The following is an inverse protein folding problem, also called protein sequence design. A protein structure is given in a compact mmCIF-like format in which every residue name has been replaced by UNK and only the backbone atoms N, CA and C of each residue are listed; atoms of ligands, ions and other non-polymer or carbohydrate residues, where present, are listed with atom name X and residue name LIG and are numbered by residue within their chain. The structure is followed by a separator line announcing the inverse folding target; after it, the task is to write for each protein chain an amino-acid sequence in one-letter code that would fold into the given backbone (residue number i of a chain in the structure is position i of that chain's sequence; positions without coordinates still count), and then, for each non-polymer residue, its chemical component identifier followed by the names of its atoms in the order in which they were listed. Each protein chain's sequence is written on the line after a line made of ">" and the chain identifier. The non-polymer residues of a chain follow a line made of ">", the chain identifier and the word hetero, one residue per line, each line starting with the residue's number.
data_IF_696878527299
#
_entry.id   IF_696878527299
#
_cell.length_a   1.000
_cell.length_b   1.000
_cell.length_c   1.000
_cell.angle_alpha   90.00
_cell.angle_beta   90.00
_cell.angle_gamma   90.00
#
_symmetry.space_group_name_H-M   'P 1'
#
loop_
_entity.id
_entity.type
_entity.pdbx_description
1 polymer ?
#
# COMPACT_ATOMS: atom_id res chain seq x y z
N UNK A 1 9.06 -3.13 1.19
CA UNK A 1 9.11 -5.16 2.18
C UNK A 1 8.91 -5.96 1.62
N UNK A 2 7.45 -5.70 2.44
CA UNK A 2 6.32 -6.83 1.97
C UNK A 2 5.95 -7.18 0.09
N UNK A 3 5.60 -5.79 0.27
CA UNK A 3 5.92 -5.85 -1.68
C UNK A 3 6.43 -6.78 -2.65
N UNK A 4 8.17 -6.63 -1.72
CA UNK A 4 9.07 -7.07 -2.58
C UNK A 4 9.24 -8.40 -2.54
N UNK A 5 9.15 -8.98 -1.36
CA UNK A 5 9.06 -10.46 -0.91
C UNK A 5 7.91 -11.05 -2.03
N UNK A 6 6.89 -10.89 -1.80
CA UNK A 6 5.65 -11.20 -2.60
C UNK A 6 5.87 -11.16 -4.25
N UNK A 7 6.23 -10.08 -4.69
CA UNK A 7 6.84 -9.97 -6.20
C UNK A 7 7.78 -10.70 -6.36
N UNK A 8 9.19 -10.81 -5.85
CA UNK A 8 10.38 -11.82 -5.97
C UNK A 8 9.61 -13.43 -5.92
N UNK A 9 8.79 -13.51 -5.05
CA UNK A 9 8.52 -15.21 -4.87
C UNK A 9 7.28 -15.47 -6.05
N UNK A 10 6.63 -14.61 -6.62
CA UNK A 10 5.67 -14.94 -7.73
C UNK A 10 6.36 -14.66 -8.78
N UNK A 11 7.24 -13.91 -9.10
CA UNK A 11 8.02 -13.74 -10.27
C UNK A 11 9.23 -15.25 -10.50
N UNK A 12 9.60 -15.70 -9.37
CA UNK A 12 10.20 -16.99 -8.81
C UNK A 12 12.06 -16.35 -9.38
N UNK A 13 11.85 -15.07 -9.25
CA UNK A 13 13.05 -14.01 -8.94
C UNK A 13 14.00 -14.27 -7.36
N UNK A 14 15.15 -15.04 -7.14
CA UNK A 14 15.31 -15.34 -5.94
C UNK A 14 16.58 -14.06 -5.57
N UNK A 15 16.24 -13.63 -4.37
CA UNK A 15 16.88 -12.36 -3.99
C UNK A 15 18.65 -13.46 -3.81
N UNK A 16 19.73 -12.66 -4.37
CA UNK A 16 21.35 -13.39 -3.51
C UNK A 16 21.30 -11.52 -2.74
N UNK A 17 22.48 -12.69 -1.50
CA UNK A 17 22.64 -11.46 -0.15
C UNK A 17 23.54 -11.52 -0.15
N UNK A 18 23.88 -10.56 -0.43
CA UNK A 18 25.70 -9.78 -0.35
C UNK A 18 26.30 -9.15 0.82
N UNK A 19 27.36 -9.21 1.52
CA UNK A 19 27.23 -8.36 2.26
C UNK A 19 28.21 -7.21 2.13
N UNK A 20 27.50 -5.79 2.05
CA UNK A 20 27.54 -4.61 1.58
C UNK A 20 27.80 -3.80 2.72
N UNK A 21 27.76 -2.19 2.61
CA UNK A 21 28.02 -1.37 3.60
C UNK A 21 26.48 -0.65 3.84
N UNK A 22 26.14 -0.96 4.97
CA UNK A 22 24.80 0.35 4.93
C UNK A 22 24.88 1.61 5.13
N UNK A 23 24.38 2.67 4.31
CA UNK A 23 24.49 3.87 4.89
C UNK A 23 23.77 4.55 6.20
N UNK A 24 23.35 3.77 7.19
CA UNK A 24 23.26 4.06 8.79
C UNK A 24 24.69 3.25 9.41
N UNK A 25 24.88 2.14 8.57
CA UNK A 25 26.46 1.31 9.23
C UNK A 25 27.29 1.13 8.71
N UNK A 26 28.57 2.50 8.13
CA UNK A 26 29.33 2.65 7.44
C UNK A 26 30.42 1.52 8.09
N UNK A 27 30.51 1.02 9.25
CA UNK A 27 31.73 0.41 9.54
C UNK A 27 31.44 -0.80 9.64
N UNK A 28 30.35 -1.69 9.45
CA UNK A 28 30.36 -2.83 9.16
C UNK A 28 29.24 -3.57 8.32
N UNK A 29 29.72 -4.34 7.26
CA UNK A 29 29.38 -5.28 6.35
C UNK A 29 28.11 -6.10 6.72
N UNK A 30 26.99 -5.65 6.29
CA UNK A 30 25.85 -6.52 6.75
C UNK A 30 25.24 -6.88 5.41
N UNK A 31 24.46 -8.44 5.42
CA UNK A 31 24.07 -8.99 4.70
C UNK A 31 22.80 -8.32 3.79
N UNK A 32 22.52 -8.10 2.49
CA UNK A 32 21.93 -6.78 2.06
C UNK A 32 21.59 -7.54 0.50
N UNK A 33 20.50 -7.39 0.54
CA UNK A 33 19.80 -7.90 -0.56
C UNK A 33 20.61 -7.11 -1.38
N UNK A 34 20.97 -7.97 -2.99
CA UNK A 34 21.74 -7.57 -4.13
C UNK A 34 20.41 -6.45 -4.82
N UNK A 35 20.89 -5.96 -5.37
CA UNK A 35 20.29 -4.72 -6.45
C UNK A 35 20.03 -5.47 -7.74
N UNK A 36 18.36 -5.99 -7.48
CA UNK A 36 17.99 -6.68 -9.24
C UNK A 36 16.82 -5.85 -10.45
N UNK A 37 16.95 -5.84 -11.10
CA UNK A 37 15.81 -5.06 -12.02
C UNK A 37 14.52 -4.97 -11.39
N UNK A 38 14.29 -5.60 -10.85
CA UNK A 38 12.79 -6.06 -9.82
C UNK A 38 12.60 -4.94 -8.85
N UNK A 39 14.24 -5.18 -7.71
CA UNK A 39 14.45 -4.62 -6.94
C UNK A 39 14.28 -2.75 -6.99
N UNK A 40 15.06 -2.84 -8.42
CA UNK A 40 15.54 -1.06 -8.96
C UNK A 40 13.76 -0.62 -9.20
N UNK A 41 13.13 -0.96 -9.81
CA UNK A 41 11.50 -0.58 -10.26
C UNK A 41 10.48 -0.20 -8.82
N UNK A 42 10.85 -1.15 -8.23
CA UNK A 42 9.70 -0.96 -6.66
C UNK A 42 10.72 -0.06 -5.90
N UNK A 43 11.75 0.38 -5.82
CA UNK A 43 12.83 1.53 -5.32
C UNK A 43 11.90 2.62 -6.33
N UNK A 44 11.93 2.43 -7.60
CA UNK A 44 11.41 3.59 -8.48
C UNK A 44 9.69 4.18 -7.90
N UNK A 45 9.23 2.99 -8.15
CA UNK A 45 8.01 2.93 -7.45
C UNK A 45 7.23 3.85 -6.13
N UNK A 46 8.36 3.52 -5.25
CA UNK A 46 8.43 3.98 -3.73
C UNK A 46 8.49 5.07 -3.76
N UNK A 47 9.69 5.70 -4.55
CA UNK A 47 10.17 7.62 -4.80
C UNK A 47 9.32 8.09 -5.52
N UNK A 48 8.39 7.66 -6.41
CA UNK A 48 7.40 8.55 -6.91
C UNK A 48 6.32 8.00 -5.97
N UNK A 49 5.53 7.84 -5.34
CA UNK A 49 4.52 7.46 -4.18
C UNK A 49 5.05 8.36 -3.41
N UNK A 50 6.29 8.69 -2.62
CA UNK A 50 6.69 9.40 -1.79
C UNK A 50 6.77 10.75 -2.55
N UNK A 51 7.03 10.90 -3.57
CA UNK A 51 7.07 12.48 -4.03
C UNK A 51 5.90 12.97 -4.16
N UNK A 52 4.46 11.94 -4.55
CA UNK A 52 3.66 12.73 -4.66
C UNK A 52 2.75 12.69 -2.92
N UNK A 53 3.00 12.03 -2.30
CA UNK A 53 2.69 12.26 -0.78
C UNK A 53 3.22 13.60 -0.32
N UNK A 54 4.39 13.50 -0.60
CA UNK A 54 5.13 15.04 -0.13
C UNK A 54 4.51 15.75 -0.72
N UNK A 55 3.89 15.90 -2.01
CA UNK A 55 3.56 16.98 -2.72
C UNK A 55 2.51 17.63 -1.98
N UNK A 56 1.27 16.48 -2.07
CA UNK A 56 0.14 16.18 -0.90
C UNK A 56 0.08 17.37 0.64
N UNK A 57 0.92 16.91 1.47
CA UNK A 57 1.46 17.34 2.37
C UNK A 57 2.07 18.93 2.57
N UNK A 58 2.69 19.03 1.24
CA UNK A 58 3.25 20.90 1.05
C UNK A 58 2.19 21.29 0.33
N UNK A 59 0.77 21.33 -0.13
CA UNK A 59 -0.39 21.64 -0.63
C UNK A 59 -1.28 22.07 0.64
N UNK A 60 -1.33 21.32 2.01
CA UNK A 60 -1.93 21.05 3.11
C UNK A 60 -1.29 21.65 3.98
N UNK A 61 -0.28 21.97 4.05
CA UNK A 61 0.27 23.07 4.53
C UNK A 61 1.08 22.26 5.78
N UNK A 62 1.07 21.09 5.74
CA UNK A 62 1.82 20.23 6.88
C UNK A 62 3.44 20.09 6.81
N UNK A 63 4.07 20.72 5.43
CA UNK A 63 5.59 20.66 5.95
C UNK A 63 5.55 19.66 4.46
N UNK A 64 7.20 19.78 4.54
CA UNK A 64 7.41 18.69 3.33
C UNK A 64 8.13 19.05 2.31
N UNK A 65 8.47 20.82 1.76
CA UNK A 65 9.25 21.39 1.24
C UNK A 65 10.60 20.42 0.56
N UNK A 66 11.51 20.82 1.34
CA UNK A 66 12.77 20.19 1.81
C UNK A 66 12.74 18.98 0.94
N UNK A 67 11.79 17.82 1.81
CA UNK A 67 11.96 16.37 1.23
C UNK A 67 11.50 16.35 -0.16
N UNK A 68 10.53 16.51 -0.28
CA UNK A 68 9.96 16.60 -1.72
C UNK A 68 10.85 16.87 -2.86
N UNK A 69 11.66 18.47 -2.43
CA UNK A 69 12.88 18.23 -3.30
C UNK A 69 13.76 17.22 -3.35
N UNK A 70 14.16 16.80 -2.29
CA UNK A 70 15.32 15.25 -2.60
C UNK A 70 14.23 14.43 -3.86
N UNK A 71 13.30 13.68 -3.66
CA UNK A 71 12.74 12.85 -4.12
C UNK A 71 12.67 13.05 -5.35
N UNK A 72 12.34 14.91 -6.19
CA UNK A 72 12.33 15.16 -7.34
C UNK A 72 13.58 14.85 -8.36
N UNK A 73 14.39 14.81 -8.09
CA UNK A 73 15.50 14.33 -9.06
C UNK A 73 15.15 12.34 -9.18
N UNK A 74 15.10 12.09 -8.16
CA UNK A 74 14.58 10.54 -8.36
C UNK A 74 13.33 10.40 -9.46
N UNK A 75 11.80 10.72 -8.76
CA UNK A 75 10.88 11.00 -9.44
C UNK A 75 11.38 11.40 -10.92
N UNK A 76 11.96 12.47 -11.65
CA UNK A 76 12.64 12.15 -13.14
C UNK A 76 13.46 11.55 -13.40
N UNK A 77 14.28 10.87 -12.56
CA UNK A 77 14.82 9.31 -13.40
C UNK A 77 13.96 8.08 -13.09
N UNK A 78 12.98 7.87 -12.82
CA UNK A 78 11.69 7.11 -12.36
C UNK A 78 10.70 7.18 -13.35
N UNK A 79 10.21 8.40 -13.75
CA UNK A 79 9.84 8.97 -15.39
C UNK A 79 10.35 8.79 -16.61
N UNK A 80 11.72 8.99 -16.76
CA UNK A 80 12.68 8.43 -17.90
C UNK A 80 13.11 6.80 -17.52
N UNK A 81 13.11 6.06 -16.74
CA UNK A 81 13.38 5.08 -16.74
C UNK A 81 11.99 3.87 -17.21
N UNK A 82 11.04 4.59 -16.17
CA UNK A 82 9.66 3.54 -15.49
C UNK A 82 9.10 4.13 -16.40
N UNK A 83 8.57 4.42 -17.33
CA UNK A 83 7.49 5.86 -18.04
C UNK A 83 6.48 4.85 -17.83
N UNK A 84 5.83 3.86 -18.10
CA UNK A 84 4.54 3.02 -17.38
C UNK A 84 4.30 3.22 -16.10
N UNK A 85 4.98 3.01 -14.88
CA UNK A 85 5.06 2.29 -13.72
C UNK A 85 4.44 4.12 -13.04
N UNK A 86 5.14 4.62 -13.53
CA UNK A 86 5.05 6.55 -13.10
C UNK A 86 3.43 6.70 -13.36
N UNK A 87 3.18 6.60 -14.93
CA UNK A 87 1.72 6.65 -15.34
C UNK A 87 0.40 5.73 -14.41
N UNK A 88 0.78 4.75 -14.13
CA UNK A 88 0.15 3.86 -13.02
C UNK A 88 0.13 4.58 -11.89
N UNK A 89 1.17 5.82 -11.50
CA UNK A 89 1.13 6.24 -10.13
C UNK A 89 0.45 7.89 -10.29
N UNK A 90 0.71 8.36 -11.47
CA UNK A 90 -0.34 9.73 -11.98
C UNK A 90 -1.71 9.39 -11.74
N UNK A 91 -2.12 8.38 -12.55
CA UNK A 91 -3.40 7.77 -12.62
C UNK A 91 -4.37 7.85 -10.77
N UNK A 92 -3.62 6.93 -10.12
CA UNK A 92 -3.85 6.59 -8.96
C UNK A 92 -3.64 7.71 -7.87
N UNK A 93 -3.08 8.89 -8.27
CA UNK A 93 -3.13 10.39 -7.47
C UNK A 93 -4.02 11.17 -7.97
N UNK A 94 -4.55 11.15 -9.15
CA UNK A 94 -5.52 11.95 -9.99
C UNK A 94 -7.03 11.20 -9.70
N UNK A 95 -6.92 10.03 -9.14
CA UNK A 95 -8.39 8.99 -9.21
C UNK A 95 -8.60 9.34 -7.54
N UNK A 96 -7.54 9.45 -6.72
CA UNK A 96 -7.53 9.30 -5.08
C UNK A 96 -8.29 10.90 -5.00
N UNK A 97 -7.13 12.26 -5.59
CA UNK A 97 -7.91 13.53 -5.20
C UNK A 97 -9.02 13.84 -6.14
N UNK A 98 -9.61 13.04 -6.69
CA UNK A 98 -11.15 12.93 -7.02
C UNK A 98 -12.24 12.50 -6.38
N UNK A 99 -12.16 11.49 -5.70
CA UNK A 99 -12.33 10.80 -4.34
C UNK A 99 -12.62 11.52 -3.12
N UNK A 100 -11.06 12.24 -3.12
CA UNK A 100 -11.47 13.09 -1.47
C UNK A 100 -11.87 14.36 -1.89
N UNK A 101 -11.91 15.14 -3.10
CA UNK A 101 -12.68 16.05 -3.37
C UNK A 101 -14.31 16.03 -3.44
N UNK A 102 -14.65 14.97 -3.94
CA UNK A 102 -16.02 14.45 -4.16
C UNK A 102 -16.56 14.30 -2.89
N UNK A 103 -15.39 14.35 -1.49
CA UNK A 103 -15.93 13.48 -0.32
C UNK A 103 -16.71 12.59 -0.21
N UNK A 104 -16.68 11.70 -0.75
CA UNK A 104 -17.10 9.87 -0.46
C UNK A 104 -17.26 9.87 1.24
N UNK A 105 -18.41 9.81 1.20
CA UNK A 105 -18.88 8.80 2.14
C UNK A 105 -18.90 7.51 2.64
N UNK A 106 -18.39 6.74 1.55
CA UNK A 106 -18.27 4.99 1.27
C UNK A 106 -16.41 4.80 1.32
N UNK A 107 -16.38 4.05 2.21
CA UNK A 107 -15.59 3.80 2.78
C UNK A 107 -14.87 2.65 1.80
N UNK A 108 -15.81 1.75 0.68
CA UNK A 108 -15.72 1.05 -0.16
C UNK A 108 -14.81 1.80 -1.28
N UNK A 109 -15.18 2.78 -1.69
CA UNK A 109 -15.23 4.11 -2.65
C UNK A 109 -14.35 4.85 -2.79
N UNK A 110 -13.54 4.94 -1.49
CA UNK A 110 -12.82 5.69 -1.29
C UNK A 110 -10.96 4.71 -1.18
N UNK A 111 -11.66 3.78 -1.22
CA UNK A 111 -10.27 2.53 -0.62
C UNK A 111 -10.09 2.52 -2.49
N UNK A 112 -11.10 2.52 -3.43
CA UNK A 112 -11.15 1.78 -4.82
C UNK A 112 -9.75 2.22 -5.17
N UNK A 113 -9.16 3.89 -6.00
CA UNK A 113 -7.99 4.23 -6.69
C UNK A 113 -6.90 3.27 -5.80
N UNK A 114 -6.72 2.69 -4.64
CA UNK A 114 -5.92 2.18 -3.75
C UNK A 114 -5.60 0.73 -4.75
N UNK A 115 -6.93 0.17 -4.40
CA UNK A 115 -7.21 -1.30 -5.06
C UNK A 115 -6.65 -1.15 -6.41
N UNK A 116 -7.18 -0.22 -7.37
CA UNK A 116 -7.08 -0.53 -8.64
C UNK A 116 -5.49 -0.25 -8.91
N UNK A 117 -5.00 0.63 -8.10
CA UNK A 117 -3.49 0.75 -8.17
C UNK A 117 -2.67 -0.47 -7.93
N UNK A 118 -3.10 -1.09 -6.77
CA UNK A 118 -2.50 -2.44 -6.66
C UNK A 118 -2.61 -3.41 -7.34
N UNK A 119 -3.70 -3.52 -8.26
CA UNK A 119 -4.07 -4.62 -9.47
C UNK A 119 -3.64 -4.21 -10.66
N UNK A 120 -3.40 -2.94 -10.87
CA UNK A 120 -2.39 -2.77 -11.77
C UNK A 120 -0.88 -3.01 -11.80
N UNK A 121 -0.47 -2.58 -10.67
CA UNK A 121 0.93 -3.17 -10.56
C UNK A 121 0.89 -4.65 -10.35
N UNK A 122 0.30 -5.82 -9.86
CA UNK A 122 0.61 -7.00 -10.21
C UNK A 122 0.72 -7.22 -11.45
N UNK A 123 -0.13 -6.60 -12.58
CA UNK A 123 -0.38 -7.13 -13.94
C UNK A 123 0.88 -6.26 -14.49
N UNK A 124 1.51 -4.99 -14.28
CA UNK A 124 2.85 -4.60 -14.69
C UNK A 124 3.90 -5.81 -14.23
N UNK A 125 4.54 -5.96 -12.99
CA UNK A 125 5.33 -6.47 -12.41
C UNK A 125 5.37 -8.27 -12.81
N UNK A 126 4.27 -8.54 -12.55
CA UNK A 126 4.27 -10.16 -12.92
C UNK A 126 3.80 -10.31 -14.86
N UNK A 127 3.49 -9.53 -15.70
CA UNK A 127 3.68 -9.55 -16.91
C UNK A 127 2.39 -11.30 -17.55
N UNK A 128 3.37 -11.71 -17.80
CA UNK A 128 2.44 -12.82 -18.38
C UNK A 128 2.22 -13.77 -17.27
N UNK A 129 3.32 -13.52 -16.32
CA UNK A 129 2.75 -14.28 -14.61
C UNK A 129 1.49 -14.05 -14.00
N UNK A 130 0.80 -12.41 -14.44
CA UNK A 130 -0.36 -12.32 -14.08
C UNK A 130 -1.57 -13.28 -14.06
N UNK A 131 -2.40 -13.30 -13.33
CA UNK A 131 -3.31 -14.12 -13.46
C UNK A 131 -4.77 -13.53 -12.45
N UNK A 132 -6.15 -13.63 -12.59
CA UNK A 132 -7.07 -13.08 -11.83
C UNK A 132 -6.88 -13.09 -10.74
N UNK A 133 -6.21 -14.20 -10.18
CA UNK A 133 -5.85 -14.71 -8.71
C UNK A 133 -4.81 -13.55 -8.03
N UNK A 134 -3.97 -13.81 -8.95
CA UNK A 134 -2.75 -12.52 -8.92
C UNK A 134 -3.76 -11.03 -8.53
N UNK A 135 -4.20 -10.61 -9.81
CA UNK A 135 -4.69 -9.42 -9.47
C UNK A 135 -6.28 -9.01 -8.11
N UNK A 136 -6.80 -10.56 -7.98
CA UNK A 136 -7.54 -10.02 -6.88
C UNK A 136 -6.61 -9.73 -5.56
N UNK A 137 -5.97 -10.99 -5.52
CA UNK A 137 -5.10 -10.74 -4.02
C UNK A 137 -4.41 -9.28 -4.23
N UNK A 138 -4.06 -8.71 -5.14
CA UNK A 138 -3.21 -7.35 -5.24
C UNK A 138 -4.37 -5.99 -4.66
N UNK A 139 -5.45 -6.33 -5.56
CA UNK A 139 -6.54 -5.68 -5.13
C UNK A 139 -7.30 -5.53 -3.65
N UNK A 140 -7.57 -6.42 -3.36
CA UNK A 140 -7.93 -6.85 -1.87
C UNK A 140 -7.03 -6.18 -0.69
N UNK A 141 -5.88 -6.90 -0.87
CA UNK A 141 -4.32 -6.19 -0.34
C UNK A 141 -4.44 -4.39 -0.18
N UNK A 142 -4.95 -3.65 -1.80
CA UNK A 142 -4.55 -2.24 -1.31
C UNK A 142 -5.96 -2.00 -0.93
N UNK A 143 -6.93 -2.61 -1.22
CA UNK A 143 -8.12 -2.47 -0.31
C UNK A 143 -8.21 -1.68 0.92
N UNK A 144 -7.45 -2.77 1.60
CA UNK A 144 -7.38 -3.23 3.04
C UNK A 144 -6.37 -1.80 3.51
N UNK A 145 -5.05 -1.55 2.89
CA UNK A 145 -4.06 -0.84 3.07
C UNK A 145 -4.79 0.33 3.15
N UNK A 146 -5.50 0.70 2.37
CA UNK A 146 -6.14 1.85 2.59
C UNK A 146 -7.22 2.08 3.27
N UNK A 147 -8.13 1.21 3.57
CA UNK A 147 -9.00 0.99 4.91
C UNK A 147 -8.94 1.00 6.44
N UNK A 148 -7.37 0.03 6.55
CA UNK A 148 -6.72 0.04 8.40
C UNK A 148 -6.10 1.39 8.31
N UNK A 149 -5.39 2.10 7.54
CA UNK A 149 -5.15 3.68 7.32
C UNK A 149 -5.90 4.38 7.72
N UNK A 150 -7.15 4.76 7.16
CA UNK A 150 -8.42 5.55 7.62
C UNK A 150 -8.93 5.54 8.81
N UNK A 151 -8.82 3.97 9.49
CA UNK A 151 -9.32 3.78 10.67
C UNK A 151 -8.25 4.08 11.15
N UNK A 152 -7.46 3.78 11.37
CA UNK A 152 -5.68 4.18 12.19
C UNK A 152 -5.69 5.53 12.77
N UNK A 153 -5.90 6.59 11.05
CA UNK A 153 -5.80 7.93 11.60
C UNK A 153 -7.18 8.69 11.98
N UNK A 154 -8.30 7.63 12.08
CA UNK A 154 -9.67 8.46 12.33
C UNK A 154 -10.02 9.73 13.34
N UNK A 155 -9.12 9.45 14.63
CA UNK A 155 -9.36 10.01 15.92
C UNK A 155 -8.07 11.39 15.43
N UNK A 156 -7.15 11.38 14.78
CA UNK A 156 -6.41 12.24 13.99
C UNK A 156 -7.04 12.93 13.04
N UNK A 157 -7.86 12.21 12.24
CA UNK A 157 -8.41 12.98 11.14
C UNK A 157 -9.61 14.09 11.54
N UNK A 158 -10.24 13.46 12.53
CA UNK A 158 -11.50 14.26 13.42
C UNK A 158 -10.85 15.27 13.64
N UNK A 159 -9.54 15.47 14.59
CA UNK A 159 -9.11 16.23 15.31
C UNK A 159 -8.64 17.47 14.30
N UNK A 160 -7.81 16.96 13.29
CA UNK A 160 -7.18 18.04 12.13
C UNK A 160 -8.34 18.27 10.75
N UNK A 161 -9.48 17.75 11.38
CA UNK A 161 -10.78 17.73 10.04
C UNK A 161 -10.22 18.07 8.79
N UNK A 162 -9.68 16.69 8.66
CA UNK A 162 -8.99 16.21 7.43
C UNK A 162 -10.11 15.47 6.74
N UNK A 163 -10.25 14.85 5.45
CA UNK A 163 -10.94 13.58 5.10
C UNK A 163 -11.03 12.19 5.55
N UNK A 164 -11.66 11.56 5.53
CA UNK A 164 -11.25 10.49 5.99
C UNK A 164 -13.51 9.71 6.40
N UNK A 165 -13.08 8.35 5.21
CA UNK A 165 -14.40 7.85 4.86
C UNK A 165 -15.20 7.49 5.53
N UNK A 166 -14.58 6.71 6.86
CA UNK A 166 -15.06 6.20 8.04
C UNK A 166 -15.64 7.84 8.69
N UNK A 167 -15.35 8.79 8.83
CA UNK A 167 -15.65 9.85 9.38
C UNK A 167 -16.95 10.85 8.89
N UNK A 168 -16.90 10.79 7.78
CA UNK A 168 -18.12 10.77 6.71
C UNK A 168 -19.58 9.85 6.95
N UNK A 169 -19.06 8.55 6.73
CA UNK A 169 -19.72 7.89 6.72
C UNK A 169 -20.59 7.43 8.22
N UNK A 170 -20.11 7.37 9.41
CA UNK A 170 -20.34 7.46 10.95
C UNK A 170 -20.60 8.22 11.79
N UNK A 171 -19.96 9.70 10.95
CA UNK A 171 -19.83 10.98 11.82
C UNK A 171 -18.35 10.97 12.73
N UNK A 172 -18.56 12.06 13.43
CA UNK A 172 -17.64 12.52 14.85
C UNK A 172 -17.41 12.43 15.77
N UNK A 173 -16.76 10.93 15.93
CA UNK A 173 -16.67 10.21 17.58
C UNK A 173 -15.30 10.10 18.44
N UNK A 174 -15.53 9.18 19.31
CA UNK A 174 -14.07 8.80 19.43
C UNK A 174 -13.96 7.50 18.52
N UNK A 175 -12.85 6.42 18.63
CA UNK A 175 -12.84 5.29 17.97
C UNK A 175 -13.55 4.24 18.81
N UNK A 176 -13.87 4.31 20.25
CA UNK A 176 -14.24 3.42 21.03
C UNK A 176 -15.79 3.39 20.84
N UNK A 177 -16.14 4.54 21.10
CA UNK A 177 -17.90 5.06 20.54
C UNK A 177 -18.02 4.50 19.07
N UNK A 178 -17.41 5.07 18.01
CA UNK A 178 -17.30 4.02 16.62
C UNK A 178 -17.50 2.80 16.69
N UNK A 179 -16.35 1.87 17.30
CA UNK A 179 -16.44 0.42 17.29
C UNK A 179 -17.65 -0.15 17.96
N UNK A 180 -18.05 0.55 19.09
CA UNK A 180 -19.33 0.13 20.22
C UNK A 180 -20.40 0.31 19.04
N UNK A 181 -20.72 1.60 18.08
CA UNK A 181 -21.89 1.49 17.03
C UNK A 181 -21.64 0.85 15.97
N UNK A 182 -20.66 0.74 15.29
CA UNK A 182 -20.29 0.57 14.34
C UNK A 182 -19.58 -0.48 14.04
N UNK A 183 -18.82 -1.70 14.78
CA UNK A 183 -18.02 -2.57 14.74
C UNK A 183 -18.12 -3.37 13.94
N UNK A 184 -19.05 -3.66 14.33
CA UNK A 184 -19.62 -5.06 13.07
C UNK A 184 -19.37 -4.55 11.78
N UNK A 185 -20.48 -3.88 11.75
CA UNK A 185 -20.12 -3.46 9.59
C UNK A 185 -18.63 -3.23 9.50
N UNK A 186 -17.60 -2.90 10.27
CA UNK A 186 -16.68 -2.52 9.91
C UNK A 186 -15.92 -3.72 9.82
N UNK A 187 -15.74 -4.63 10.73
CA UNK A 187 -15.18 -6.42 10.81
C UNK A 187 -15.86 -6.71 9.41
N UNK A 188 -17.12 -6.98 9.34
CA UNK A 188 -17.75 -7.28 7.98
C UNK A 188 -16.79 -7.17 6.88
N UNK A 189 -16.45 -5.65 6.49
CA UNK A 189 -15.88 -5.17 5.53
C UNK A 189 -14.44 -5.68 5.53
N UNK A 190 -13.74 -5.71 6.33
CA UNK A 190 -12.41 -6.64 6.20
C UNK A 190 -12.42 -8.02 6.37
N UNK A 191 -13.27 -8.65 7.03
CA UNK A 191 -14.19 -9.79 6.46
C UNK A 191 -13.93 -10.55 4.88
N UNK A 192 -14.51 -9.73 4.41
CA UNK A 192 -14.78 -9.46 3.25
C UNK A 192 -13.62 -9.71 2.59
N UNK A 193 -12.42 -8.94 2.75
CA UNK A 193 -11.43 -8.88 1.95
C UNK A 193 -10.32 -9.80 2.60
N UNK A 194 -10.29 -10.39 3.75
CA UNK A 194 -9.84 -11.73 3.87
C UNK A 194 -9.98 -12.65 2.99
N UNK A 195 -11.26 -12.91 2.66
CA UNK A 195 -11.86 -13.82 2.22
C UNK A 195 -11.48 -13.98 0.74
N UNK A 196 -11.68 -12.62 0.11
CA UNK A 196 -10.99 -12.27 -1.52
C UNK A 196 -8.85 -12.41 -1.52
N UNK A 197 -8.46 -12.05 -0.13
CA UNK A 197 -7.18 -12.39 -0.15
C UNK A 197 -6.63 -13.98 0.10
N UNK A 198 -7.52 -14.65 0.69
CA UNK A 198 -7.44 -16.20 0.52
C UNK A 198 -7.53 -16.91 -0.74
N UNK A 199 -8.67 -16.58 -1.21
CA UNK A 199 -8.68 -17.17 -2.68
C UNK A 199 -7.70 -17.01 -3.39
N UNK A 200 -7.33 -15.51 -3.83
CA UNK A 200 -6.32 -14.98 -4.58
C UNK A 200 -5.10 -15.51 -3.74
N UNK A 201 -4.81 -15.85 -2.77
CA UNK A 201 -3.61 -16.24 -2.57
C UNK A 201 -3.50 -17.71 -2.94
N UNK A 202 -4.65 -19.10 -2.95
CA UNK A 202 -5.15 -20.50 -3.23
C UNK A 202 -4.34 -20.39 -4.30
N UNK A 203 -5.28 -19.67 -5.83
CA UNK A 203 -4.85 -19.49 -7.10
C UNK A 203 -3.95 -18.82 -7.42
N UNK A 204 -2.66 -18.23 -6.63
CA UNK A 204 -1.33 -17.84 -6.90
C UNK A 204 -0.38 -18.95 -6.60
N UNK A 205 0.66 -18.83 -7.91
CA UNK A 205 1.85 -19.71 -7.97
C UNK A 205 2.75 -18.84 -6.87
N UNK A 206 3.09 -19.44 -6.23
CA UNK A 206 4.90 -18.97 -5.45
C UNK A 206 5.98 -19.91 -5.69
N UNK A 207 6.92 -19.50 -6.09
CA UNK A 207 8.49 -20.43 -6.28
C UNK A 207 9.33 -20.59 -4.82
N UNK A 208 9.38 -19.71 -3.99
CA UNK A 208 9.85 -20.28 -2.55
C UNK A 208 9.18 -19.77 -1.13
N UNK A 209 9.80 -19.83 -0.38
CA UNK A 209 8.93 -19.07 0.80
C UNK A 209 7.57 -18.45 0.86
N UNK A 210 6.50 -19.01 0.38
CA UNK A 210 5.26 -19.21 0.46
C UNK A 210 4.52 -18.77 1.99
N UNK A 211 5.32 -19.73 2.88
CA UNK A 211 4.96 -19.89 4.18
C UNK A 211 5.37 -18.54 4.64
N UNK A 212 6.10 -17.43 4.20
CA UNK A 212 6.41 -16.17 4.53
C UNK A 212 5.47 -15.28 4.26
N UNK A 213 4.58 -15.87 3.09
CA UNK A 213 3.52 -14.92 2.51
C UNK A 213 2.35 -15.42 3.13
N UNK A 214 2.06 -16.71 3.15
CA UNK A 214 1.42 -16.87 4.15
C UNK A 214 0.86 -16.50 5.70
N UNK A 215 2.15 -16.34 6.42
CA UNK A 215 2.11 -15.96 7.49
C UNK A 215 2.01 -14.46 7.40
N UNK A 216 1.95 -13.46 6.53
CA UNK A 216 2.20 -12.37 6.23
C UNK A 216 0.34 -11.87 6.21
N UNK A 217 -0.33 -12.24 4.85
CA UNK A 217 -1.55 -12.29 4.51
C UNK A 217 -2.54 -12.63 5.66
N UNK A 218 -2.61 -14.25 6.21
CA UNK A 218 -3.29 -14.71 6.71
C UNK A 218 -3.89 -14.72 7.89
N UNK A 219 -2.65 -14.33 8.94
CA UNK A 219 -1.80 -14.01 9.73
C UNK A 219 -2.04 -12.44 10.63
N UNK A 220 -0.44 -12.07 9.69
CA UNK A 220 -0.23 -10.60 9.90
C UNK A 220 -1.37 -9.61 9.79
N UNK A 221 -1.77 -9.74 8.74
CA UNK A 221 -3.17 -8.69 8.57
C UNK A 221 -4.18 -8.48 8.98
N UNK A 222 -4.66 -10.01 9.44
CA UNK A 222 -5.71 -10.20 10.51
C UNK A 222 -5.50 -9.31 12.01
N UNK A 223 -4.33 -9.68 12.19
CA UNK A 223 -4.31 -8.93 13.73
C UNK A 223 -3.94 -7.98 13.73
N UNK A 224 -3.16 -7.25 12.40
CA UNK A 224 -3.02 -5.87 12.65
C UNK A 224 -4.57 -5.00 12.60
N UNK A 225 -5.25 -5.47 11.34
CA UNK A 225 -6.41 -5.20 11.99
C UNK A 225 -7.27 -5.30 13.60
N UNK A 226 -7.20 -6.34 13.56
CA UNK A 226 -7.57 -6.56 15.27
C UNK A 226 -7.15 -5.47 16.19
N UNK A 227 -5.88 -5.42 15.71
CA UNK A 227 -5.29 -4.09 16.69
C UNK A 227 -5.99 -2.91 16.50
N UNK A 228 -6.05 -2.50 15.36
CA UNK A 228 -6.42 -0.65 14.89
C UNK A 228 -7.71 -1.32 15.09
N UNK A 229 -8.95 -1.78 15.34
CA UNK A 229 -9.89 -1.89 15.52
C UNK A 229 -10.21 -1.38 17.18
N UNK A 230 -9.07 -2.18 18.33
CA UNK A 230 -9.29 -1.89 19.70
C UNK A 230 -9.06 -0.86 19.84
N UNK A 231 -8.06 -0.44 19.16
CA UNK A 231 -7.18 1.30 19.64
C UNK A 231 -6.16 1.31 20.58
#
# INVERSE_FOLDING_TARGET
>A
TFLSALLHNMTGTDIRVERQNCFEHTIRKRPIAAVDDLTMELGALNTVLTYYKLADDVTDGSGGRVKRAWFRKGCKRARKRYPALVALVEEFVAAQAAVEKKRSSSPDEAAEPTAQLMRKLSVHFLKEKSSSASEELFYAVGKWVYLIDALDDYEKDVKKKRYNPFVLAYGSMTRAELMQANGQEIAFLFDTLFYSMREGLAGVKFYFNRDLTDNVILRGIPLETARVMKG
#
